data_IF_953015109472
#
_entry.id   IF_953015109472
#
_cell.length_a   1.000
_cell.length_b   1.000
_cell.length_c   1.000
_cell.angle_alpha   90.00
_cell.angle_beta   90.00
_cell.angle_gamma   90.00
#
_symmetry.space_group_name_H-M   'P 1'
#
loop_
_entity.id
_entity.type
_entity.pdbx_description
1 polymer ?
#
# COMPACT_ATOMS: atom_id res chain seq x y z
N UNK A 1 8.80 14.88 8.61
CA UNK A 1 8.05 14.75 9.55
C UNK A 1 8.22 13.35 10.15
N UNK A 2 8.81 12.22 9.25
CA UNK A 2 8.92 10.65 10.10
C UNK A 2 7.84 9.66 9.78
N UNK A 3 7.50 9.95 8.53
CA UNK A 3 6.31 9.07 7.75
C UNK A 3 6.79 7.87 7.65
N UNK A 4 8.06 7.85 6.12
CA UNK A 4 8.68 7.17 5.76
C UNK A 4 9.61 6.52 6.72
N UNK A 5 10.25 6.96 7.57
CA UNK A 5 10.64 6.23 8.78
C UNK A 5 10.03 5.16 9.61
N UNK A 6 8.78 5.77 9.46
CA UNK A 6 7.39 4.27 10.55
C UNK A 6 7.12 3.53 9.85
N UNK A 7 6.91 4.13 8.33
CA UNK A 7 6.91 2.85 7.22
C UNK A 7 7.56 1.92 7.21
N UNK A 8 9.03 2.10 7.00
CA UNK A 8 10.37 1.66 7.18
C UNK A 8 10.20 0.53 8.71
N UNK A 9 10.32 1.28 9.85
CA UNK A 9 10.38 0.16 10.98
C UNK A 9 9.03 -0.58 10.92
N UNK A 10 7.90 -0.06 10.09
CA UNK A 10 6.75 -1.31 10.06
C UNK A 10 7.55 -2.61 9.25
N UNK A 11 7.87 -1.86 8.35
CA UNK A 11 8.80 -3.06 6.67
C UNK A 11 9.53 -3.77 7.21
N UNK A 12 10.10 -3.80 8.52
CA UNK A 12 11.75 -4.41 8.96
C UNK A 12 12.57 -3.97 8.31
N UNK A 13 12.43 -2.87 7.23
CA UNK A 13 13.83 -1.99 6.61
C UNK A 13 14.69 -1.63 7.57
N UNK A 14 13.95 -1.06 8.67
CA UNK A 14 14.60 -0.37 9.54
C UNK A 14 14.52 -0.50 11.24
N UNK A 15 15.17 0.04 11.93
CA UNK A 15 15.46 -0.67 13.43
C UNK A 15 14.45 0.13 14.35
N UNK A 16 13.89 -0.35 14.89
CA UNK A 16 13.02 0.48 15.91
C UNK A 16 14.30 0.55 17.37
N UNK A 17 14.00 2.04 17.60
CA UNK A 17 15.05 2.61 18.74
C UNK A 17 14.96 2.38 19.73
N UNK A 18 13.33 2.52 19.86
CA UNK A 18 12.47 2.15 21.39
C UNK A 18 11.11 1.98 21.09
N UNK A 19 10.48 1.41 22.05
CA UNK A 19 9.14 0.43 21.56
C UNK A 19 9.04 -0.32 21.23
N UNK A 20 7.80 -1.06 20.45
CA UNK A 20 7.40 -1.95 20.16
C UNK A 20 6.40 -1.55 18.79
N UNK A 21 6.67 -2.85 17.46
CA UNK A 21 5.47 -2.86 16.68
C UNK A 21 4.74 -4.12 16.96
N UNK A 22 3.58 -3.91 16.74
CA UNK A 22 2.58 -5.26 17.01
C UNK A 22 1.48 -5.74 15.72
N UNK A 23 1.99 -6.45 15.16
CA UNK A 23 1.13 -6.77 13.85
C UNK A 23 0.25 -8.34 14.52
N UNK A 24 -0.86 -8.59 14.74
CA UNK A 24 -1.91 -9.23 14.88
C UNK A 24 -1.78 -9.96 16.28
N UNK A 25 -0.79 -8.55 17.14
CA UNK A 25 -0.71 -9.13 18.30
C UNK A 25 0.66 -9.40 18.66
N UNK A 26 1.38 -9.92 17.68
CA UNK A 26 3.12 -10.64 17.54
C UNK A 26 3.76 -8.94 17.70
N UNK A 27 5.25 -9.57 18.37
CA UNK A 27 5.55 -8.15 17.89
C UNK A 27 7.03 -8.53 17.05
N UNK A 28 7.18 -7.25 16.17
CA UNK A 28 8.18 -7.22 15.04
C UNK A 28 9.85 -7.14 15.85
N UNK A 29 9.85 -6.03 16.63
CA UNK A 29 11.16 -6.42 17.41
C UNK A 29 11.92 -7.62 18.21
N UNK A 30 10.87 -8.43 18.43
CA UNK A 30 11.51 -9.69 18.97
C UNK A 30 11.67 -10.77 17.43
N UNK A 31 11.83 -10.29 16.38
CA UNK A 31 11.95 -11.25 15.52
C UNK A 31 13.03 -11.42 14.72
N UNK A 32 13.87 -12.23 14.93
CA UNK A 32 15.30 -12.99 14.10
C UNK A 32 15.05 -12.28 12.87
N UNK A 33 16.62 -12.41 12.17
CA UNK A 33 16.52 -11.86 10.97
C UNK A 33 15.92 -13.10 9.78
N UNK A 34 15.86 -14.34 10.23
CA UNK A 34 15.17 -15.24 9.41
C UNK A 34 13.55 -15.14 9.66
N UNK A 35 13.42 -14.84 10.42
CA UNK A 35 11.93 -14.65 10.66
C UNK A 35 11.36 -13.40 10.23
N UNK A 36 12.38 -11.93 10.47
CA UNK A 36 12.03 -11.26 10.05
C UNK A 36 11.87 -11.15 7.97
N UNK A 37 12.40 -11.71 7.80
CA UNK A 37 12.48 -12.18 6.23
C UNK A 37 11.37 -12.76 5.67
N UNK A 38 10.85 -13.77 6.87
CA UNK A 38 9.79 -14.67 6.18
C UNK A 38 8.78 -13.68 6.62
N UNK A 39 8.42 -12.59 7.74
CA UNK A 39 7.36 -12.06 8.07
C UNK A 39 7.11 -11.03 6.80
N UNK A 40 8.47 -10.51 6.24
CA UNK A 40 8.28 -9.34 4.93
C UNK A 40 7.56 -10.18 3.69
N UNK A 41 7.69 -11.73 3.72
CA UNK A 41 7.20 -12.49 2.33
C UNK A 41 5.39 -12.37 2.61
N UNK A 42 5.33 -13.37 3.81
CA UNK A 42 4.17 -13.52 3.94
C UNK A 42 3.05 -12.99 4.42
N UNK A 43 3.38 -11.86 4.94
CA UNK A 43 2.31 -10.85 5.90
C UNK A 43 2.38 -9.60 5.06
N UNK A 44 3.44 -8.60 4.12
CA UNK A 44 3.33 -7.66 4.18
C UNK A 44 3.48 -7.52 2.41
N UNK A 45 2.68 -6.46 1.81
CA UNK A 45 2.23 -5.64 0.80
C UNK A 45 3.23 -4.33 0.74
N UNK A 46 4.03 -4.16 -0.44
CA UNK A 46 4.56 -2.93 -0.95
C UNK A 46 3.99 -2.46 -2.12
N UNK A 47 3.43 -1.10 -2.28
CA UNK A 47 3.13 -0.63 -3.30
C UNK A 47 4.24 1.07 -3.39
N UNK A 48 4.56 0.79 -4.24
CA UNK A 48 5.29 2.08 -4.24
C UNK A 48 5.33 2.83 -4.94
N UNK A 49 5.52 4.79 -5.30
CA UNK A 49 5.25 5.39 -6.09
C UNK A 49 5.89 5.05 -7.15
N UNK A 50 6.88 4.62 -7.58
CA UNK A 50 7.68 4.39 -9.22
C UNK A 50 7.07 2.57 -9.09
N UNK A 51 6.37 2.22 -8.77
CA UNK A 51 5.43 1.04 -8.95
C UNK A 51 6.39 -0.38 -9.19
N UNK A 52 8.13 -0.08 -9.06
CA UNK A 52 9.37 -1.23 -8.71
C UNK A 52 8.94 -2.56 -9.63
N UNK A 53 8.66 -2.34 -10.72
CA UNK A 53 8.24 -3.91 -11.31
C UNK A 53 9.40 -4.13 -12.06
N UNK A 54 9.84 -5.48 -12.19
CA UNK A 54 10.91 -5.72 -13.07
C UNK A 54 10.67 -5.85 -14.40
N UNK A 55 11.66 -4.48 -15.34
CA UNK A 55 11.21 -4.61 -16.88
C UNK A 55 11.59 -6.28 -17.39
N UNK A 56 12.71 -6.77 -16.76
CA UNK A 56 12.88 -8.13 -18.08
C UNK A 56 11.78 -9.25 -16.83
N UNK A 57 10.47 -8.72 -16.59
CA UNK A 57 9.48 -9.90 -16.22
C UNK A 57 8.38 -9.78 -16.93
N UNK A 58 7.48 -10.15 -17.38
CA UNK A 58 5.97 -9.81 -17.83
C UNK A 58 5.42 -9.47 -16.62
N UNK A 59 4.20 -8.58 -17.24
CA UNK A 59 3.08 -8.67 -15.91
C UNK A 59 2.75 -9.44 -14.97
N UNK A 60 2.39 -11.40 -16.24
CA UNK A 60 2.11 -12.07 -15.33
C UNK A 60 3.49 -12.22 -14.09
N UNK A 61 4.75 -12.66 -14.34
CA UNK A 61 5.39 -12.84 -13.80
C UNK A 61 6.09 -11.98 -12.39
N UNK A 62 5.87 -10.50 -12.73
CA UNK A 62 5.82 -9.71 -11.45
C UNK A 62 5.19 -9.88 -10.86
N UNK A 63 3.93 -10.30 -10.50
CA UNK A 63 2.83 -10.62 -10.09
C UNK A 63 2.75 -11.45 -9.52
N UNK A 64 3.73 -12.69 -10.15
CA UNK A 64 3.45 -14.08 -9.37
C UNK A 64 4.76 -14.39 -8.18
N UNK A 65 5.86 -13.27 -9.03
CA UNK A 65 7.16 -13.38 -8.22
C UNK A 65 6.96 -13.61 -6.52
N UNK A 66 5.97 -13.00 -5.65
CA UNK A 66 6.00 -13.38 -3.94
C UNK A 66 5.55 -14.54 -4.36
N UNK A 67 4.91 -15.32 -4.57
CA UNK A 67 4.36 -16.83 -4.68
C UNK A 67 5.86 -17.79 -5.21
N UNK A 68 6.29 -17.51 -5.78
CA UNK A 68 7.54 -18.03 -6.48
C UNK A 68 8.57 -17.74 -5.62
N UNK A 69 8.85 -16.77 -4.86
CA UNK A 69 9.85 -16.74 -4.01
C UNK A 69 9.06 -17.58 -2.78
N UNK A 70 7.48 -18.06 -2.79
CA UNK A 70 7.00 -18.84 -1.32
C UNK A 70 7.26 -20.06 -1.70
N UNK A 71 7.51 -20.82 -2.73
CA UNK A 71 7.62 -21.88 -3.08
C UNK A 71 6.29 -22.55 -3.51
N UNK A 72 5.36 -21.62 -3.91
CA UNK A 72 4.23 -22.32 -4.56
C UNK A 72 4.14 -22.72 -5.73
N UNK A 73 3.32 -23.96 -5.85
CA UNK A 73 3.73 -24.79 -6.91
C UNK A 73 3.19 -23.63 -8.28
N UNK A 74 3.26 -24.21 -9.69
CA UNK A 74 3.17 -23.31 -10.77
C UNK A 74 1.73 -23.59 -10.80
N UNK A 75 0.61 -24.42 -10.76
CA UNK A 75 -1.06 -24.00 -10.79
C UNK A 75 -1.46 -22.98 -10.02
N UNK A 76 -0.80 -22.98 -8.55
CA UNK A 76 -1.38 -21.69 -7.26
C UNK A 76 -0.82 -20.51 -8.36
N UNK A 77 0.56 -20.50 -8.65
CA UNK A 77 0.51 -18.99 -9.06
C UNK A 77 -0.52 -18.95 -10.19
N UNK A 78 -0.62 -19.84 -11.45
CA UNK A 78 -1.50 -19.45 -12.24
C UNK A 78 -2.87 -18.47 -11.98
N UNK A 79 -3.10 -19.90 -10.86
CA UNK A 79 -4.71 -19.63 -10.66
C UNK A 79 -5.12 -18.34 -9.70
N UNK A 80 -3.55 -17.97 -8.68
CA UNK A 80 -3.69 -16.94 -7.51
C UNK A 80 -3.35 -15.62 -8.51
N UNK A 81 -2.48 -15.38 -9.53
CA UNK A 81 -2.55 -14.34 -10.51
C UNK A 81 -3.61 -13.84 -11.47
N UNK A 82 -4.22 -15.07 -12.05
CA UNK A 82 -5.35 -14.76 -12.92
C UNK A 82 -6.55 -14.15 -12.12
N UNK A 83 -6.90 -15.00 -10.86
CA UNK A 83 -7.78 -13.98 -9.98
C UNK A 83 -7.32 -12.69 -9.71
N UNK A 84 -6.13 -12.22 -8.94
CA UNK A 84 -5.94 -11.23 -8.75
C UNK A 84 -6.07 -10.17 -10.02
N UNK A 85 -5.45 -9.99 -11.21
CA UNK A 85 -5.38 -9.65 -12.10
C UNK A 85 -6.91 -9.60 -12.61
N UNK A 86 -7.95 -9.82 -12.67
CA UNK A 86 -9.64 -9.87 -12.66
C UNK A 86 -9.99 -9.31 -11.84
N UNK A 87 -9.93 -9.05 -10.96
CA UNK A 87 -10.08 -8.23 -9.74
C UNK A 87 -9.65 -6.84 -9.79
N UNK A 88 -8.32 -6.28 -10.65
CA UNK A 88 -7.80 -5.76 -10.91
C UNK A 88 -7.56 -4.85 -12.23
N UNK A 89 -8.95 -5.63 -13.31
CA UNK A 89 -8.88 -5.35 -14.52
C UNK A 89 -7.68 -4.92 -15.34
N UNK A 90 -6.64 -5.87 -15.54
CA UNK A 90 -5.61 -5.95 -16.04
C UNK A 90 -5.12 -7.25 -16.17
N UNK A 91 -6.21 -8.14 -16.70
CA UNK A 91 -5.80 -9.76 -16.93
C UNK A 91 -5.56 -9.51 -18.90
N UNK A 92 -5.78 -8.76 -19.71
CA UNK A 92 -5.47 -8.18 -20.87
C UNK A 92 -3.94 -7.49 -20.83
N UNK A 93 -3.14 -7.36 -20.29
CA UNK A 93 -1.75 -7.12 -20.08
C UNK A 93 -0.62 -7.93 -19.67
N UNK A 94 -1.19 -8.81 -18.82
CA UNK A 94 -0.38 -9.88 -18.38
C UNK A 94 0.51 -10.94 -18.76
N UNK A 95 0.56 -10.91 -20.42
CA UNK A 95 1.58 -11.02 -21.18
C UNK A 95 2.78 -10.05 -21.22
N UNK A 96 2.34 -8.99 -21.23
CA UNK A 96 3.32 -7.52 -21.65
C UNK A 96 3.87 -7.22 -20.83
N UNK A 97 5.28 -6.89 -21.02
CA UNK A 97 6.66 -6.01 -20.36
C UNK A 97 5.94 -4.87 -19.73
N UNK A 98 6.87 -4.29 -18.27
CA UNK A 98 6.52 -3.42 -17.53
C UNK A 98 6.27 -1.99 -18.73
N UNK A 99 7.20 -1.90 -19.77
CA UNK A 99 7.63 -0.27 -20.76
C UNK A 99 6.61 -0.52 -21.65
N UNK A 100 5.75 -1.47 -21.77
CA UNK A 100 4.28 -1.64 -23.27
C UNK A 100 3.36 -1.44 -21.89
N UNK A 101 3.22 -0.98 -20.86
CA UNK A 101 1.90 -0.70 -20.27
C UNK A 101 1.67 1.01 -19.61
N UNK A 102 1.03 1.32 -19.46
CA UNK A 102 0.28 2.65 -19.06
C UNK A 102 1.12 2.76 -17.29
N UNK A 103 1.31 3.88 -17.01
CA UNK A 103 1.39 4.36 -15.57
C UNK A 103 0.75 3.73 -14.84
N UNK A 104 -0.65 3.81 -15.31
CA UNK A 104 -2.14 3.26 -14.23
C UNK A 104 -2.15 1.85 -14.09
N UNK A 105 -1.64 1.35 -15.36
CA UNK A 105 -1.69 -0.09 -15.56
C UNK A 105 -0.66 -0.91 -14.70
N UNK A 106 0.54 -0.19 -14.89
CA UNK A 106 2.21 -0.48 -14.07
C UNK A 106 1.92 -0.71 -12.30
N UNK A 107 0.43 0.61 -11.79
CA UNK A 107 0.40 0.58 -10.15
C UNK A 107 -0.64 -0.26 -10.41
N UNK A 108 -1.45 -0.92 -11.00
CA UNK A 108 -2.16 -1.99 -10.85
C UNK A 108 -1.61 -2.66 -10.73
N UNK A 109 -0.71 -3.76 -11.35
CA UNK A 109 0.35 -4.71 -11.20
C UNK A 109 0.94 -4.40 -10.60
N UNK A 110 1.56 -3.16 -9.47
CA UNK A 110 2.25 -3.63 -8.40
C UNK A 110 0.98 -3.63 -7.19
N UNK A 111 -0.08 -3.29 -7.30
CA UNK A 111 -0.99 -3.70 -5.97
C UNK A 111 -1.18 -5.00 -6.46
N UNK A 112 -1.70 -5.76 -7.25
CA UNK A 112 -1.24 -7.14 -7.59
C UNK A 112 -0.70 -8.10 -6.94
N UNK A 113 0.54 -7.74 -7.31
CA UNK A 113 2.09 -8.44 -6.97
C UNK A 113 1.75 -7.51 -5.25
N UNK A 114 1.35 -6.84 -4.50
CA UNK A 114 1.54 -6.52 -3.21
C UNK A 114 0.42 -7.64 -2.42
N UNK A 115 -0.71 -7.99 -3.63
CA UNK A 115 -1.26 -9.08 -2.70
C UNK A 115 -1.66 -10.47 -3.04
N UNK A 116 -1.10 -10.41 -3.94
CA UNK A 116 -1.46 -12.14 -4.45
C UNK A 116 -1.31 -13.36 -3.92
N UNK A 117 -0.20 -13.35 -2.88
CA UNK A 117 -0.30 -14.01 -1.57
C UNK A 117 -0.92 -13.85 -0.90
N UNK A 118 -1.77 -13.10 -0.24
CA UNK A 118 -3.02 -12.84 0.35
C UNK A 118 -2.09 -12.12 1.91
N UNK A 119 -1.62 -11.11 1.53
CA UNK A 119 -0.85 -10.14 2.88
C UNK A 119 -1.76 -9.24 3.83
N UNK A 120 -1.86 -9.51 4.47
CA UNK A 120 -2.48 -9.03 5.91
C UNK A 120 -2.57 -7.34 5.87
N UNK A 121 -1.22 -6.93 5.52
CA UNK A 121 -1.19 -5.63 5.86
C UNK A 121 -0.25 -5.28 4.52
N UNK A 122 -0.77 -4.19 3.86
CA UNK A 122 -0.47 -3.53 2.67
C UNK A 122 0.19 -2.19 3.01
N UNK A 123 0.98 -1.84 2.72
CA UNK A 123 1.89 -0.47 2.92
C UNK A 123 2.51 0.31 1.70
N UNK A 124 1.77 1.26 1.86
CA UNK A 124 1.90 2.06 0.73
C UNK A 124 2.49 3.68 0.38
N UNK A 125 3.54 3.56 -0.09
CA UNK A 125 4.02 5.04 0.53
C UNK A 125 3.83 5.98 -0.97
N UNK A 126 3.15 7.19 -0.86
CA UNK A 126 2.67 7.97 -2.10
C UNK A 126 2.16 7.01 -3.41
N UNK A 127 1.39 6.41 -3.20
CA UNK A 127 0.73 5.30 -4.65
C UNK A 127 0.19 6.13 -5.34
N UNK A 128 -0.42 7.38 -5.31
CA UNK A 128 -0.66 8.40 -6.33
C UNK A 128 -0.32 9.17 -6.55
N UNK A 129 1.65 9.65 -6.24
CA UNK A 129 2.32 10.54 -6.57
C UNK A 129 2.69 10.79 -8.06
N UNK A 130 2.74 9.77 -8.71
CA UNK A 130 3.00 9.89 -10.17
C UNK A 130 2.00 9.15 -11.19
N UNK A 131 0.71 9.01 -10.55
CA UNK A 131 -0.45 9.20 -11.46
C UNK A 131 -1.20 10.51 -11.44
N UNK A 132 -1.90 10.68 -13.06
CA UNK A 132 -2.75 11.80 -12.68
C UNK A 132 -4.17 11.46 -12.38
N UNK A 133 -5.26 12.59 -12.09
CA UNK A 133 -6.22 12.20 -11.54
C UNK A 133 -7.07 11.37 -11.90
N UNK A 134 -7.41 11.09 -12.73
CA UNK A 134 -8.32 9.56 -13.23
C UNK A 134 -8.00 8.26 -12.54
N UNK A 135 -6.41 8.52 -13.30
CA UNK A 135 -5.52 6.95 -12.56
C UNK A 135 -5.55 6.86 -10.78
N UNK A 136 -5.29 8.51 -10.01
CA UNK A 136 -5.28 7.92 -9.27
C UNK A 136 -6.45 7.93 -8.22
N UNK A 137 -7.39 8.59 -8.82
CA UNK A 137 -8.96 8.05 -8.54
C UNK A 137 -9.17 6.59 -8.61
N UNK A 138 -9.27 5.65 -9.77
CA UNK A 138 -9.14 4.59 -10.01
C UNK A 138 -8.14 3.67 -9.22
N UNK A 139 -6.95 3.67 -8.69
CA UNK A 139 -6.11 3.22 -8.12
C UNK A 139 -7.08 3.42 -6.47
N UNK A 140 -7.21 4.67 -6.10
CA UNK A 140 -7.96 5.09 -4.66
C UNK A 140 -9.42 4.00 -4.39
N UNK A 141 -9.98 3.18 -5.65
CA UNK A 141 -11.34 2.99 -5.68
C UNK A 141 -11.02 1.50 -5.51
N UNK A 142 -9.76 1.04 -6.08
CA UNK A 142 -9.35 -0.16 -6.41
C UNK A 142 -9.04 -0.29 -4.51
N UNK A 143 -8.13 0.19 -4.19
CA UNK A 143 -7.49 -0.22 -2.32
C UNK A 143 -8.77 0.14 -1.87
N UNK A 144 -9.45 0.65 -1.55
CA UNK A 144 -11.09 0.65 -0.86
C UNK A 144 -11.83 -0.68 -1.22
N UNK A 145 -12.08 -1.12 -2.29
CA UNK A 145 -12.57 -2.53 -2.77
C UNK A 145 -11.51 -3.14 -2.03
N UNK A 146 -10.56 -3.49 -2.08
CA UNK A 146 -9.35 -4.83 -1.67
C UNK A 146 -9.71 -4.12 0.04
N UNK A 147 -9.69 -3.42 0.86
CA UNK A 147 -9.99 -3.19 2.22
C UNK A 147 -11.30 -3.83 2.33
N UNK A 148 -12.79 -3.41 1.62
CA UNK A 148 -13.24 -4.05 1.89
C UNK A 148 -13.89 -5.62 1.82
N UNK A 149 -13.88 -5.81 0.41
CA UNK A 149 -13.81 -7.09 0.14
C UNK A 149 -13.12 -8.39 0.09
N UNK A 150 -11.92 -7.49 0.42
CA UNK A 150 -11.19 -8.75 0.64
C UNK A 150 -10.17 -9.05 2.49
N UNK A 151 -10.81 -7.89 3.07
CA UNK A 151 -10.21 -7.62 4.73
C UNK A 151 -8.79 -6.96 4.48
N UNK A 152 -8.25 -6.96 3.53
CA UNK A 152 -7.12 -5.98 3.80
C UNK A 152 -6.46 -4.71 4.53
N UNK A 153 -5.58 -4.53 5.58
CA UNK A 153 -5.34 -3.39 5.97
C UNK A 153 -4.27 -2.85 4.91
N UNK A 154 -4.66 -1.62 5.36
CA UNK A 154 -3.70 -0.81 4.21
C UNK A 154 -3.45 0.33 4.87
N UNK A 155 -2.19 0.64 5.40
CA UNK A 155 -1.54 1.37 5.78
C UNK A 155 -0.90 2.74 4.72
N UNK A 156 -1.59 3.55 4.19
CA UNK A 156 -0.72 4.89 3.14
C UNK A 156 -0.44 5.98 3.30
N UNK A 157 0.94 6.31 3.46
CA UNK A 157 1.55 7.69 3.53
C UNK A 157 1.13 8.18 2.11
N UNK A 158 1.10 9.40 2.46
CA UNK A 158 0.67 10.70 1.42
C UNK A 158 0.32 11.91 1.99
N UNK A 159 0.97 13.05 1.59
CA UNK A 159 0.86 14.11 2.03
C UNK A 159 -0.49 15.18 0.63
N UNK A 160 -1.46 13.97 0.14
CA UNK A 160 -2.33 14.29 -0.55
C UNK A 160 -3.72 14.29 0.48
N UNK A 161 -4.29 15.67 0.20
CA UNK A 161 -5.93 15.58 1.44
C UNK A 161 -6.79 14.69 0.78
N UNK A 162 -6.73 14.41 -1.14
CA UNK A 162 -7.81 13.82 -1.56
C UNK A 162 -7.64 12.30 -1.62
N UNK A 163 -6.27 11.81 -1.57
CA UNK A 163 -6.32 10.40 -1.52
C UNK A 163 -6.38 9.85 0.23
N UNK A 164 -5.92 10.92 1.36
CA UNK A 164 -6.22 10.58 2.63
C UNK A 164 -7.60 10.55 2.96
N UNK A 165 -8.57 11.11 2.00
CA UNK A 165 -10.17 11.26 2.18
C UNK A 165 -10.71 9.55 1.59
N UNK A 166 -9.95 8.46 1.35
CA UNK A 166 -10.69 7.06 0.88
C UNK A 166 -10.37 6.03 1.94
N UNK A 167 -9.17 6.66 2.87
CA UNK A 167 -9.04 6.37 4.26
C UNK A 167 -10.75 6.08 5.14
N UNK A 168 -10.25 5.18 6.10
CA UNK A 168 -11.38 5.19 7.38
C UNK A 168 -10.91 6.09 8.57
N UNK A 169 -9.69 6.05 8.58
CA UNK A 169 -8.68 6.60 9.73
C UNK A 169 -7.40 7.65 8.78
N UNK A 170 -7.26 8.48 9.78
CA UNK A 170 -6.37 9.50 8.99
C UNK A 170 -5.22 9.94 10.88
N UNK A 171 -3.93 9.78 10.49
CA UNK A 171 -3.18 10.29 11.42
C UNK A 171 -2.67 11.56 11.03
N UNK A 172 -2.11 12.59 11.18
CA UNK A 172 -1.36 13.49 11.03
C UNK A 172 -0.31 13.97 12.35
N UNK A 173 0.90 13.40 11.30
CA UNK A 173 2.19 13.78 12.19
C UNK A 173 3.39 15.11 11.99
N UNK A 174 3.36 15.42 12.55
CA UNK A 174 4.18 16.19 13.08
C UNK A 174 5.30 16.23 13.74
N UNK A 175 6.43 16.66 13.29
CA UNK A 175 7.91 16.54 13.69
C UNK A 175 7.41 15.51 14.77
N UNK A 176 7.48 13.87 14.01
CA UNK A 176 7.73 13.29 14.69
C UNK A 176 6.55 12.38 15.83
N UNK A 177 5.60 13.27 16.13
CA UNK A 177 4.81 12.59 16.60
C UNK A 177 3.37 12.85 16.02
N UNK A 178 2.33 12.12 16.50
CA UNK A 178 1.04 12.19 16.00
C UNK A 178 0.15 13.83 16.74
N UNK A 179 -0.06 14.92 15.82
CA UNK A 179 -0.79 15.99 15.94
C UNK A 179 -2.45 16.14 15.98
N UNK A 180 -2.76 15.03 15.11
CA UNK A 180 -4.31 14.72 15.29
C UNK A 180 -4.47 13.36 14.48
N UNK A 181 -6.02 13.06 14.81
CA UNK A 181 -6.56 12.34 14.39
C UNK A 181 -7.74 12.09 14.30
N UNK A 182 -8.52 11.64 12.76
CA UNK A 182 -10.18 11.61 12.40
C UNK A 182 -10.09 10.44 11.71
N UNK A 183 -11.43 10.16 11.96
CA UNK A 183 -12.19 8.58 12.03
C UNK A 183 -13.20 9.07 10.61
N UNK A 184 -12.99 8.60 10.15
CA UNK A 184 -14.59 9.30 8.83
C UNK A 184 -15.48 8.54 9.37
N UNK A 185 -15.85 7.52 10.15
CA UNK A 185 -17.03 7.01 10.68
C UNK A 185 -17.80 6.74 9.41
N UNK A 186 -19.44 6.98 9.63
CA UNK A 186 -20.09 6.83 8.14
C UNK A 186 -20.36 8.22 7.30
N UNK A 187 -19.12 9.49 7.86
CA UNK A 187 -19.41 10.48 6.95
C UNK A 187 -19.13 9.79 5.66
N UNK A 188 -19.50 11.15 4.48
CA UNK A 188 -19.42 10.79 3.29
C UNK A 188 -18.03 11.52 2.98
N UNK A 189 -17.43 10.83 1.59
CA UNK A 189 -15.88 11.33 1.34
C UNK A 189 -16.29 12.58 1.49
N UNK A 190 -16.80 13.46 0.52
CA UNK A 190 -16.57 15.03 0.84
C UNK A 190 -16.20 16.08 2.02
N UNK A 191 -17.02 15.10 2.84
CA UNK A 191 -17.27 15.95 4.01
C UNK A 191 -15.87 15.57 5.13
N UNK A 192 -15.45 14.58 4.76
CA UNK A 192 -14.29 14.31 5.09
C UNK A 192 -13.07 14.71 4.73
N UNK A 193 -13.31 14.70 3.55
CA UNK A 193 -11.95 15.59 2.74
C UNK A 193 -11.96 17.13 3.05
N UNK A 194 -12.69 17.49 3.55
CA UNK A 194 -12.77 19.25 4.07
C UNK A 194 -12.60 19.23 5.29
N UNK A 195 -13.05 18.02 6.08
CA UNK A 195 -12.53 18.24 7.45
C UNK A 195 -10.84 17.69 7.78
N UNK A 196 -10.53 17.29 6.55
CA UNK A 196 -8.71 16.63 6.61
C UNK A 196 -8.16 18.14 6.05
N UNK A 197 -8.69 18.88 5.15
CA UNK A 197 -8.37 20.42 4.61
C UNK A 197 -8.13 21.34 6.00
N UNK A 198 -9.05 21.60 7.09
CA UNK A 198 -8.97 21.94 8.05
C UNK A 198 -8.22 21.67 8.77
N UNK A 199 -7.95 20.49 9.34
CA UNK A 199 -6.46 20.44 9.98
C UNK A 199 -5.21 20.46 9.37
N UNK A 200 -5.04 20.16 8.04
CA UNK A 200 -3.72 20.98 7.10
C UNK A 200 -3.65 22.21 7.29
N UNK A 201 -4.85 22.81 7.43
CA UNK A 201 -4.82 24.40 7.51
C UNK A 201 -3.78 24.92 9.27
N UNK A 202 -4.41 24.20 9.93
CA UNK A 202 -4.20 24.41 11.28
C UNK A 202 -2.86 24.02 11.66
N UNK A 203 -2.17 22.96 10.65
CA UNK A 203 -0.57 23.09 10.68
C UNK A 203 0.07 23.45 10.50
N UNK A 204 -0.58 24.47 9.64
CA UNK A 204 0.84 25.54 8.68
C UNK A 204 1.03 25.63 7.87
N UNK A 205 -0.06 24.84 6.70
CA UNK A 205 -0.19 25.56 5.29
C UNK A 205 0.59 24.35 4.75
N UNK A 206 1.73 23.59 5.53
CA UNK A 206 2.69 23.05 5.04
C UNK A 206 1.87 21.33 4.76
N UNK A 207 1.72 21.31 3.89
CA UNK A 207 1.07 19.83 3.03
C UNK A 207 1.59 18.26 3.39
N UNK A 208 2.68 18.40 3.89
CA UNK A 208 3.58 17.81 4.08
C UNK A 208 3.68 16.57 4.77
N UNK A 209 2.19 16.36 5.76
CA UNK A 209 2.07 15.77 6.96
C UNK A 209 0.84 14.74 7.17
N UNK A 210 0.43 14.44 6.09
CA UNK A 210 -0.51 13.31 5.83
C UNK A 210 -0.11 11.82 6.01
N UNK A 211 -0.91 11.06 7.25
CA UNK A 211 -0.73 9.34 7.40
C UNK A 211 -2.04 9.23 7.01
#
# INVERSE_FOLDING_TARGET
SGKTTLLNCISTIDTVSAGDILLDGESIAALSEGELARFRRERLGFVFQDFNLLDTLTIEENIGLALALNHADPSTVQRQVADVAQKLGISDILPKFPYQVSGGQKQRAACARAMVAGQSLLLCDEPTGALDSKASKNLLEIMTKMNRDMGATILMVTHDAYSASYAGRVLFLKDGRIFNELLRGERDRPVFYHEILDVLAALGGDVSDVI
#
